data_IF_930601538122
#
_entry.id   IF_930601538122
#
_cell.length_a   1.000
_cell.length_b   1.000
_cell.length_c   1.000
_cell.angle_alpha   90.00
_cell.angle_beta   90.00
_cell.angle_gamma   90.00
#
_symmetry.space_group_name_H-M   'P 1'
#
loop_
_entity.id
_entity.type
_entity.pdbx_description
1 polymer ?
#
# COMPACT_ATOMS: atom_id res chain seq x y z
N UNK A 1 18.10 -9.12 11.88
CA UNK A 1 17.49 -8.27 10.73
C UNK A 1 15.61 -8.58 11.69
N UNK A 2 14.69 -7.24 11.08
CA UNK A 2 13.44 -6.87 11.53
C UNK A 2 12.88 -7.37 10.27
N UNK A 3 12.10 -8.04 9.93
CA UNK A 3 11.05 -8.19 8.85
C UNK A 3 9.94 -7.95 9.27
N UNK A 4 9.44 -7.33 7.86
CA UNK A 4 8.08 -6.91 7.46
C UNK A 4 7.27 -8.49 6.73
N UNK A 5 6.01 -7.99 7.29
CA UNK A 5 5.06 -9.68 6.89
C UNK A 5 4.03 -8.87 5.73
N UNK A 6 3.68 -8.86 4.39
CA UNK A 6 2.33 -9.09 3.78
C UNK A 6 1.75 -10.37 3.91
N UNK A 7 -0.03 -10.26 4.27
CA UNK A 7 -0.51 -11.37 4.58
C UNK A 7 -1.97 -10.55 3.20
N UNK A 8 -1.87 -11.78 2.09
CA UNK A 8 -2.80 -11.44 0.90
C UNK A 8 -4.15 -12.33 1.21
N UNK A 9 -5.01 -11.57 1.18
CA UNK A 9 -6.54 -11.96 1.11
C UNK A 9 -7.46 -11.92 0.10
N UNK A 10 -7.33 -12.74 -1.22
CA UNK A 10 -7.54 -12.51 -2.18
C UNK A 10 -9.46 -12.66 -2.61
N UNK A 11 -9.68 -12.28 -1.45
CA UNK A 11 -11.71 -12.34 -1.41
C UNK A 11 -11.92 -10.56 -1.52
N UNK A 12 -13.07 -10.47 -2.65
CA UNK A 12 -13.74 -9.64 -2.49
C UNK A 12 -15.22 -9.80 -2.84
N UNK A 13 -16.01 -8.71 -2.13
CA UNK A 13 -17.68 -8.87 -2.56
C UNK A 13 -17.89 -8.69 -3.52
N UNK A 14 -17.34 -7.51 -4.73
CA UNK A 14 -17.35 -7.20 -5.86
C UNK A 14 -15.72 -6.71 -6.48
N UNK A 15 -15.25 -6.89 -7.46
CA UNK A 15 -13.60 -6.60 -8.03
C UNK A 15 -14.07 -5.20 -8.77
N UNK A 16 -13.67 -4.49 -8.48
CA UNK A 16 -14.05 -2.87 -8.66
C UNK A 16 -12.91 -2.98 -10.55
N UNK A 17 -13.46 -1.93 -11.30
CA UNK A 17 -13.16 -2.24 -12.81
C UNK A 17 -11.78 -1.86 -13.08
N UNK A 18 -11.38 -0.73 -11.98
CA UNK A 18 -9.87 -0.42 -12.01
C UNK A 18 -8.67 -1.34 -11.40
N UNK A 19 -9.36 -1.89 -10.60
CA UNK A 19 -8.92 -3.16 -9.56
C UNK A 19 -7.40 -4.53 -10.46
N UNK A 20 -6.32 -4.15 -10.21
CA UNK A 20 -5.13 -5.09 -10.87
C UNK A 20 -4.48 -5.66 -9.71
N UNK A 21 -5.26 -5.94 -9.01
CA UNK A 21 -5.01 -7.06 -7.27
C UNK A 21 -5.73 -8.44 -7.56
N UNK A 22 -4.66 -8.78 -7.47
CA UNK A 22 -5.04 -10.81 -7.29
C UNK A 22 -6.29 -10.95 -6.28
N UNK A 23 -7.49 -10.63 -7.21
CA UNK A 23 -8.96 -10.97 -5.90
C UNK A 23 -9.94 -11.41 -6.81
N UNK A 24 -10.99 -12.37 -6.04
CA UNK A 24 -11.66 -13.30 -6.51
C UNK A 24 -13.20 -12.95 -6.09
N UNK A 25 -14.02 -12.86 -6.44
CA UNK A 25 -15.49 -12.12 -6.11
C UNK A 25 -17.03 -13.74 -6.44
N UNK A 26 -15.61 -14.67 -6.83
CA UNK A 26 -17.22 -15.89 -7.16
C UNK A 26 -16.37 -17.36 -6.33
N UNK A 27 -15.32 -16.76 -5.77
CA UNK A 27 -14.45 -18.59 -4.87
C UNK A 27 -14.66 -17.89 -3.29
N UNK A 28 -15.83 -17.35 -2.96
CA UNK A 28 -15.96 -17.81 -1.41
C UNK A 28 -15.91 -19.02 -0.58
N UNK A 29 -16.43 -19.96 -1.67
CA UNK A 29 -16.35 -21.10 -1.01
C UNK A 29 -15.52 -22.09 -0.76
N UNK A 30 -14.11 -21.36 -0.95
CA UNK A 30 -12.51 -21.87 -0.88
C UNK A 30 -12.17 -20.94 0.49
N UNK A 31 -12.64 -19.82 1.06
CA UNK A 31 -12.18 -19.22 2.08
C UNK A 31 -11.34 -20.00 3.21
N UNK A 32 -12.32 -21.19 3.77
CA UNK A 32 -11.68 -22.35 4.92
C UNK A 32 -10.31 -23.08 4.10
N UNK A 33 -10.59 -23.22 3.01
CA UNK A 33 -9.39 -24.09 2.84
C UNK A 33 -7.99 -23.21 2.18
N UNK A 34 -8.57 -22.03 1.69
CA UNK A 34 -7.18 -21.14 1.92
C UNK A 34 -6.57 -21.10 2.96
N UNK A 35 -7.43 -20.59 4.13
CA UNK A 35 -6.95 -20.57 5.19
C UNK A 35 -5.98 -21.35 6.06
N UNK A 36 -6.46 -22.54 5.98
CA UNK A 36 -6.03 -24.16 6.26
C UNK A 36 -4.35 -23.88 5.32
N UNK A 37 -4.41 -23.56 4.11
CA UNK A 37 -3.25 -23.05 3.63
C UNK A 37 -2.23 -22.31 4.26
N UNK A 38 -2.64 -21.29 4.18
CA UNK A 38 -2.34 -20.17 4.26
C UNK A 38 -1.42 -20.15 6.12
N UNK A 39 -2.62 -20.89 7.36
CA UNK A 39 -1.41 -21.61 8.07
C UNK A 39 -0.21 -22.15 8.22
N UNK A 40 -0.69 -23.48 7.14
CA UNK A 40 0.72 -23.94 6.74
C UNK A 40 1.72 -23.52 6.25
N UNK A 41 1.61 -22.44 5.31
CA UNK A 41 2.60 -21.57 4.61
C UNK A 41 3.24 -20.58 5.66
N UNK A 42 2.65 -20.08 6.30
CA UNK A 42 3.08 -19.02 7.53
C UNK A 42 3.77 -20.01 9.20
N UNK A 43 3.42 -20.78 9.48
CA UNK A 43 3.52 -21.78 10.21
C UNK A 43 5.43 -22.55 10.00
N UNK A 44 5.77 -22.79 8.33
CA UNK A 44 6.51 -23.09 8.07
C UNK A 44 8.35 -22.17 7.84
N UNK A 45 7.35 -20.77 7.64
CA UNK A 45 8.96 -20.03 7.71
C UNK A 45 9.76 -19.38 8.92
N UNK A 46 10.52 -19.05 7.98
CA UNK A 46 11.43 -18.65 9.44
C UNK A 46 10.77 -17.22 9.55
N UNK A 47 10.18 -16.72 10.07
CA UNK A 47 9.77 -15.79 10.79
C UNK A 47 10.54 -14.03 11.19
N UNK A 48 11.85 -14.76 11.66
CA UNK A 48 12.35 -13.54 12.82
C UNK A 48 11.72 -12.94 13.65
N UNK A 49 12.37 -11.46 13.91
CA UNK A 49 11.70 -10.69 14.28
C UNK A 49 11.04 -9.80 13.27
N UNK A 50 9.57 -9.48 13.65
CA UNK A 50 8.32 -9.06 13.15
C UNK A 50 8.28 -7.74 13.68
N UNK A 51 8.28 -6.72 12.39
CA UNK A 51 8.19 -5.12 13.14
C UNK A 51 7.18 -4.38 11.97
N UNK A 52 6.26 -5.11 11.49
CA UNK A 52 5.59 -4.46 11.12
C UNK A 52 4.25 -6.06 9.94
N UNK A 53 2.93 -6.22 10.37
CA UNK A 53 2.20 -7.17 9.75
C UNK A 53 0.79 -6.14 8.75
N UNK A 54 1.35 -6.59 7.40
CA UNK A 54 0.49 -5.69 6.80
C UNK A 54 -0.92 -6.78 6.07
N UNK A 55 -1.77 -6.71 6.16
CA UNK A 55 -2.80 -8.14 5.64
C UNK A 55 -3.91 -6.86 4.88
N UNK A 56 -3.63 -7.18 3.73
CA UNK A 56 -4.35 -6.59 2.18
C UNK A 56 -4.95 -7.50 1.24
N UNK A 57 -4.88 -6.81 0.25
CA UNK A 57 -5.10 -7.37 -1.20
C UNK A 57 -6.85 -7.36 -1.73
N UNK A 58 -7.55 -8.48 -1.47
CA UNK A 58 -8.73 -7.92 -1.68
C UNK A 58 -9.20 -7.14 -1.02
N UNK A 59 -10.19 -7.48 0.16
CA UNK A 59 -10.87 -7.10 0.77
C UNK A 59 -10.63 -8.20 2.01
N UNK A 60 -10.00 -8.01 2.97
CA UNK A 60 -9.68 -8.61 4.49
C UNK A 60 -10.63 -9.16 5.16
N UNK A 61 -11.57 -7.73 5.30
CA UNK A 61 -12.54 -7.68 6.12
C UNK A 61 -14.43 -8.42 5.43
N UNK A 62 -14.03 -8.64 4.40
CA UNK A 62 -15.43 -9.96 3.98
C UNK A 62 -15.59 -10.89 4.65
N UNK A 63 -13.92 -11.77 4.78
CA UNK A 63 -14.15 -12.47 5.31
C UNK A 63 -14.30 -12.70 6.83
N UNK A 64 -14.68 -13.94 7.96
CA UNK A 64 -14.74 -13.42 9.45
C UNK A 64 -13.60 -13.32 9.88
N UNK A 65 -13.93 -12.43 11.75
CA UNK A 65 -12.70 -12.13 12.17
C UNK A 65 -11.71 -13.73 12.67
N UNK A 66 -12.64 -14.69 12.88
CA UNK A 66 -12.50 -16.14 13.39
C UNK A 66 -10.92 -16.39 12.56
N UNK A 67 -11.06 -16.13 11.57
CA UNK A 67 -9.98 -16.97 10.40
C UNK A 67 -8.14 -16.08 11.12
N UNK A 68 -8.40 -14.68 11.55
CA UNK A 68 -6.94 -14.30 11.97
C UNK A 68 -6.47 -14.34 12.71
N UNK A 69 -7.14 -15.20 13.84
CA UNK A 69 -6.30 -15.57 15.44
C UNK A 69 -5.56 -16.92 15.11
N UNK A 70 -5.85 -18.19 14.09
CA UNK A 70 -4.91 -18.61 14.06
C UNK A 70 -3.36 -18.28 13.41
N UNK A 71 -3.69 -17.61 12.79
CA UNK A 71 -2.84 -16.64 12.03
C UNK A 71 -2.03 -15.91 13.10
N UNK A 72 -2.55 -15.08 14.29
CA UNK A 72 -1.69 -14.50 15.11
C UNK A 72 -1.00 -15.35 15.97
N UNK A 73 -1.91 -16.53 16.50
CA UNK A 73 -1.37 -17.62 16.93
C UNK A 73 0.49 -17.73 16.75
N UNK A 74 0.22 -17.79 15.48
CA UNK A 74 2.22 -18.19 14.38
C UNK A 74 2.65 -17.30 14.74
N UNK A 75 2.44 -15.73 14.26
CA UNK A 75 3.20 -15.13 14.30
C UNK A 75 3.46 -14.28 15.63
N UNK A 76 2.91 -14.26 16.77
CA UNK A 76 2.73 -13.57 18.48
C UNK A 76 4.18 -13.80 18.75
N UNK A 77 4.81 -14.63 18.43
CA UNK A 77 6.08 -15.05 19.67
C UNK A 77 7.50 -14.08 18.77
N UNK A 78 7.57 -14.22 17.49
CA UNK A 78 8.44 -13.30 16.86
C UNK A 78 7.59 -11.31 16.83
N UNK A 79 6.74 -11.43 17.04
CA UNK A 79 6.18 -9.82 16.82
C UNK A 79 7.19 -8.90 18.03
N UNK A 80 7.84 -7.50 17.41
CA UNK A 80 8.13 -6.93 18.29
C UNK A 80 7.41 -5.99 19.49
N UNK A 81 7.49 -5.66 20.43
CA UNK A 81 6.79 -5.39 21.02
C UNK A 81 6.10 -3.67 20.58
N UNK A 82 6.62 -3.48 19.75
CA UNK A 82 6.16 -2.10 18.95
C UNK A 82 5.38 -2.57 17.62
N UNK A 83 5.38 -3.67 17.12
CA UNK A 83 4.95 -3.80 15.81
C UNK A 83 3.74 -3.27 15.40
N UNK A 84 3.75 -2.72 14.14
CA UNK A 84 2.55 -2.30 13.51
C UNK A 84 1.81 -3.40 12.97
N UNK A 85 0.45 -3.77 13.35
CA UNK A 85 -0.52 -4.79 12.87
C UNK A 85 -1.67 -4.13 12.29
N UNK A 86 -1.25 -3.82 10.40
CA UNK A 86 -2.66 -3.34 9.36
C UNK A 86 -3.73 -4.14 9.52
N UNK A 87 -4.77 -3.78 9.28
CA UNK A 87 -5.66 -4.52 7.87
C UNK A 87 -6.62 -3.72 7.11
N UNK A 88 -6.92 -4.10 6.43
CA UNK A 88 -7.61 -3.36 5.09
C UNK A 88 -8.71 -3.57 5.40
N UNK A 89 -9.68 -2.64 5.38
CA UNK A 89 -11.34 -2.83 5.65
C UNK A 89 -11.97 -1.83 4.85
N UNK A 90 -13.00 -2.73 3.81
CA UNK A 90 -14.10 -2.11 3.19
C UNK A 90 -15.55 -1.73 4.28
N UNK A 91 -15.83 -0.19 4.20
CA UNK A 91 -17.17 0.61 4.58
C UNK A 91 -17.98 -0.60 4.03
N UNK A 92 -19.24 -0.97 5.09
CA UNK A 92 -20.40 -1.56 4.87
C UNK A 92 -19.77 -3.44 5.45
N UNK A 93 -18.48 -3.55 5.39
CA UNK A 93 -18.26 -5.26 5.82
C UNK A 93 -17.74 -5.17 7.06
N UNK A 94 -17.89 -4.30 7.87
CA UNK A 94 -17.84 -4.08 9.74
C UNK A 94 -18.69 -4.10 10.39
N UNK A 95 -18.92 -4.46 11.59
CA UNK A 95 -19.27 -4.41 12.91
C UNK A 95 -18.58 -4.37 13.79
N UNK A 96 -19.22 -4.29 14.98
CA UNK A 96 -18.32 -3.69 16.43
C UNK A 96 -18.19 -5.00 16.61
N UNK A 97 -18.59 -6.40 16.83
CA UNK A 97 -17.87 -7.54 17.17
C UNK A 97 -16.79 -8.39 16.17
N UNK A 98 -16.55 -7.48 15.08
CA UNK A 98 -15.36 -7.99 14.41
C UNK A 98 -14.33 -7.35 14.68
N UNK A 99 -14.40 -6.08 14.65
CA UNK A 99 -13.67 -4.89 15.08
C UNK A 99 -12.64 -5.27 16.49
N UNK A 100 -13.33 -5.86 17.30
CA UNK A 100 -13.51 -6.40 18.69
C UNK A 100 -12.12 -7.56 18.43
N UNK A 101 -12.93 -8.29 17.82
CA UNK A 101 -11.80 -9.36 17.64
C UNK A 101 -10.87 -9.22 16.62
N UNK A 102 -10.56 -8.15 15.66
CA UNK A 102 -9.70 -8.01 15.25
C UNK A 102 -8.41 -7.26 16.64
N UNK A 103 -8.83 -6.31 17.54
CA UNK A 103 -8.28 -6.09 18.44
C UNK A 103 -7.48 -6.76 19.32
N UNK A 104 -8.58 -8.13 19.62
CA UNK A 104 -8.40 -9.05 20.43
C UNK A 104 -7.04 -9.66 19.88
N UNK A 105 -6.72 -9.95 18.69
CA UNK A 105 -6.21 -10.39 18.09
C UNK A 105 -5.01 -10.15 17.98
N UNK A 106 -4.86 -8.62 18.04
CA UNK A 106 -3.39 -7.70 18.11
C UNK A 106 -3.26 -6.55 17.30
N UNK A 107 -4.54 -6.82 16.26
CA UNK A 107 -4.49 -5.84 14.85
C UNK A 107 -4.82 -4.18 15.59
N UNK A 108 -3.60 -3.42 15.53
CA UNK A 108 -3.36 -1.83 16.02
C UNK A 108 -3.74 -0.86 14.78
N UNK A 109 -3.98 -0.81 13.54
CA UNK A 109 -3.82 -0.01 12.47
C UNK A 109 -5.21 -0.89 11.59
N UNK A 110 -5.94 0.09 11.30
CA UNK A 110 -6.94 -0.08 10.22
C UNK A 110 -6.91 0.82 8.75
N UNK A 111 -6.98 0.29 7.70
CA UNK A 111 -6.85 1.09 6.72
C UNK A 111 -8.69 0.83 5.60
N UNK A 112 -8.99 1.89 5.72
CA UNK A 112 -10.40 2.04 5.44
C UNK A 112 -10.47 2.71 3.57
N UNK A 113 -10.73 1.94 2.76
CA UNK A 113 -10.74 2.27 1.47
C UNK A 113 -12.19 3.18 0.97
N UNK A 114 -12.39 4.33 1.70
CA UNK A 114 -13.49 5.58 1.13
C UNK A 114 -13.18 5.41 0.00
N UNK A 115 -12.39 6.48 -0.93
CA UNK A 115 -11.93 6.34 -2.19
C UNK A 115 -12.60 7.99 -2.60
N UNK A 116 -14.24 8.09 -2.30
CA UNK A 116 -14.82 9.79 -2.60
C UNK A 116 -15.65 9.59 -1.33
N UNK A 117 -16.30 10.74 -1.33
CA UNK A 117 -17.44 11.12 -0.41
C UNK A 117 -18.54 10.93 -1.60
N UNK A 118 -18.52 10.85 -2.82
CA UNK A 118 -19.80 11.31 -3.76
C UNK A 118 -20.05 9.52 -4.28
N UNK A 119 -21.43 9.73 -3.83
CA UNK A 119 -21.69 8.37 -4.32
C UNK A 119 -21.66 7.90 -5.84
N UNK A 120 -21.72 8.98 -6.41
CA UNK A 120 -21.82 8.65 -8.11
C UNK A 120 -20.24 8.30 -8.31
N UNK A 121 -19.14 9.25 -8.21
CA UNK A 121 -17.54 8.97 -8.44
C UNK A 121 -17.73 7.51 -7.62
N UNK A 122 -18.01 6.57 -6.89
CA UNK A 122 -17.91 5.65 -5.95
C UNK A 122 -18.44 4.81 -6.92
N UNK A 123 -19.93 4.90 -7.64
CA UNK A 123 -21.00 3.74 -8.55
C UNK A 123 -19.58 3.52 -9.91
N UNK A 124 -18.90 4.92 -10.18
CA UNK A 124 -18.15 4.90 -11.48
C UNK A 124 -16.77 3.96 -11.03
N UNK A 125 -16.62 4.07 -9.75
CA UNK A 125 -15.68 3.22 -9.82
C UNK A 125 -15.71 1.41 -9.01
N UNK A 126 -16.91 1.19 -9.10
CA UNK A 126 -17.68 0.36 -8.83
C UNK A 126 -17.56 -0.15 -7.26
N UNK A 127 -17.69 0.67 -6.78
CA UNK A 127 -17.57 0.79 -5.39
C UNK A 127 -19.21 0.32 -4.51
N UNK A 128 -19.87 -0.01 -3.51
CA UNK A 128 -21.07 -0.62 -3.22
C UNK A 128 -20.93 -0.10 -1.91
N UNK A 129 -20.19 0.82 -0.91
CA UNK A 129 -20.51 1.70 -0.04
C UNK A 129 -20.67 2.98 -0.17
N UNK A 130 -21.14 3.57 0.70
CA UNK A 130 -21.69 5.11 0.86
C UNK A 130 -20.88 6.01 1.74
N UNK A 131 -20.69 7.18 1.76
CA UNK A 131 -19.84 7.72 2.73
C UNK A 131 -20.83 7.50 4.05
N UNK A 132 -21.63 7.61 4.31
CA UNK A 132 -22.45 7.10 5.65
C UNK A 132 -21.84 5.89 6.16
N UNK A 133 -21.48 4.87 5.28
CA UNK A 133 -21.08 3.21 5.94
C UNK A 133 -19.89 3.42 6.48
N UNK A 134 -18.99 4.86 5.74
CA UNK A 134 -17.43 5.20 6.07
C UNK A 134 -17.57 5.60 7.64
N UNK A 135 -18.22 7.08 7.36
CA UNK A 135 -18.53 7.11 9.11
C UNK A 135 -18.35 6.55 10.17
N UNK A 136 -20.18 5.38 9.75
CA UNK A 136 -20.32 4.52 10.88
C UNK A 136 -18.90 3.90 10.90
N UNK A 137 -18.36 3.11 10.31
CA UNK A 137 -17.37 2.47 10.20
C UNK A 137 -15.77 3.10 11.02
N UNK A 138 -15.71 3.94 10.80
CA UNK A 138 -14.83 5.18 11.66
C UNK A 138 -15.15 4.99 13.24
N UNK A 139 -16.61 5.39 13.26
CA UNK A 139 -17.25 5.76 14.80
C UNK A 139 -16.92 4.35 15.24
N UNK A 140 -17.32 3.49 14.77
CA UNK A 140 -17.24 1.69 15.15
C UNK A 140 -15.74 1.49 15.91
N UNK A 141 -14.70 1.93 14.84
CA UNK A 141 -13.39 1.82 15.31
C UNK A 141 -13.02 2.13 16.42
N UNK A 142 -13.37 3.77 16.45
CA UNK A 142 -12.92 4.35 17.69
C UNK A 142 -13.69 3.99 18.83
N UNK A 143 -14.84 3.20 19.09
CA UNK A 143 -15.97 3.15 20.40
C UNK A 143 -14.83 1.68 20.67
N UNK A 144 -14.60 0.65 20.01
CA UNK A 144 -13.67 -0.60 20.39
C UNK A 144 -11.92 0.05 20.93
N UNK A 145 -11.75 1.52 20.36
CA UNK A 145 -10.63 2.16 21.00
C UNK A 145 -9.45 1.98 19.94
N UNK A 146 -10.25 2.07 18.67
CA UNK A 146 -8.45 2.25 17.40
C UNK A 146 -7.73 3.29 17.47
N UNK A 147 -7.28 4.02 17.61
CA UNK A 147 -6.37 5.24 17.07
C UNK A 147 -5.76 5.04 16.32
N UNK A 148 -5.18 4.46 15.86
CA UNK A 148 -4.21 4.30 14.21
C UNK A 148 -5.24 3.93 13.41
N UNK A 149 -5.85 4.92 12.56
CA UNK A 149 -6.74 4.67 11.65
C UNK A 149 -6.53 5.56 10.17
N UNK A 150 -6.39 4.52 9.31
CA UNK A 150 -5.88 5.45 7.90
C UNK A 150 -7.25 5.45 7.00
N UNK A 151 -7.07 6.25 6.11
CA UNK A 151 -8.16 6.19 5.00
C UNK A 151 -7.61 6.73 4.31
N UNK A 152 -8.08 6.02 2.72
CA UNK A 152 -7.35 5.98 1.22
C UNK A 152 -8.69 6.88 0.83
N UNK A 153 -8.05 7.68 0.18
CA UNK A 153 -9.08 8.60 -1.20
C UNK A 153 -8.04 8.79 -2.12
N UNK A 154 -9.29 9.24 -3.42
CA UNK A 154 -9.19 8.71 -4.37
C UNK A 154 -9.07 9.87 -5.40
N UNK A 155 -8.12 10.42 -6.08
CA UNK A 155 -8.30 11.73 -7.27
C UNK A 155 -8.27 11.63 -8.68
N UNK A 156 -8.60 11.98 -9.72
CA UNK A 156 -8.41 11.03 -10.48
C UNK A 156 -9.78 10.51 -11.25
N UNK A 157 -10.23 10.27 -10.26
CA UNK A 157 -11.81 9.38 -11.10
C UNK A 157 -12.62 10.42 -12.02
N UNK A 158 -12.69 9.41 -12.89
CA UNK A 158 -13.44 10.22 -14.33
C UNK A 158 -14.86 10.77 -13.87
N UNK A 159 -15.16 11.88 -14.53
CA UNK A 159 -15.87 12.95 -14.03
C UNK A 159 -16.08 14.06 -13.00
N UNK A 160 -14.88 13.48 -11.75
CA UNK A 160 -14.51 14.33 -10.52
C UNK A 160 -13.80 15.77 -10.48
N UNK A 161 -14.07 16.12 -9.79
CA UNK A 161 -14.06 17.71 -10.08
C UNK A 161 -13.28 17.97 -8.60
N UNK A 162 -13.05 19.13 -8.60
CA UNK A 162 -11.78 19.72 -7.26
C UNK A 162 -12.95 20.06 -6.27
N UNK A 163 -14.63 20.15 -6.46
CA UNK A 163 -15.27 20.57 -5.27
C UNK A 163 -15.69 19.05 -4.87
N UNK A 164 -15.27 17.39 -5.54
CA UNK A 164 -15.27 16.90 -4.84
C UNK A 164 -14.53 16.11 -4.36
N UNK A 165 -13.07 16.53 -4.32
CA UNK A 165 -11.92 16.23 -3.55
C UNK A 165 -12.04 17.54 -2.42
N UNK A 166 -12.73 18.51 -2.63
CA UNK A 166 -12.76 19.17 -1.50
C UNK A 166 -13.50 18.96 -0.18
N UNK A 167 -15.04 18.61 -0.89
CA UNK A 167 -16.10 18.31 -0.17
C UNK A 167 -16.19 16.61 1.33
N UNK A 168 -14.63 15.92 -0.40
CA UNK A 168 -14.31 14.23 0.65
C UNK A 168 -13.31 14.93 1.70
N UNK A 169 -12.54 16.19 1.13
CA UNK A 169 -11.45 16.13 2.29
C UNK A 169 -12.16 16.75 3.92
N UNK A 170 -13.11 17.74 3.72
CA UNK A 170 -13.79 18.49 4.35
C UNK A 170 -14.48 17.33 5.18
N UNK A 171 -15.03 16.62 5.08
CA UNK A 171 -15.94 15.99 5.53
C UNK A 171 -14.85 15.01 6.46
N UNK A 172 -13.61 14.27 5.93
CA UNK A 172 -13.03 13.08 6.70
C UNK A 172 -11.96 13.82 7.54
N UNK A 173 -11.45 14.93 7.34
CA UNK A 173 -10.93 16.22 8.41
C UNK A 173 -11.58 16.33 10.01
N UNK A 174 -12.75 16.37 9.54
CA UNK A 174 -13.68 16.43 10.61
C UNK A 174 -13.93 15.11 11.43
N UNK A 175 -13.74 13.93 10.89
CA UNK A 175 -13.53 12.48 11.32
C UNK A 175 -12.38 12.67 13.00
N UNK A 176 -11.21 13.29 12.71
CA UNK A 176 -9.91 13.00 13.48
C UNK A 176 -9.44 11.92 13.46
N UNK A 177 -8.99 11.48 11.88
CA UNK A 177 -8.18 10.50 11.53
C UNK A 177 -6.68 11.16 11.66
N UNK A 178 -5.44 9.84 11.68
CA UNK A 178 -4.56 9.87 11.81
C UNK A 178 -3.61 9.88 10.68
N UNK A 179 -4.61 9.02 9.79
CA UNK A 179 -3.27 9.30 8.64
C UNK A 179 -4.38 8.90 7.13
N UNK A 180 -3.57 9.58 5.89
CA UNK A 180 -4.43 9.86 5.29
C UNK A 180 -3.81 9.08 3.96
N UNK A 181 -4.40 8.11 2.98
CA UNK A 181 -3.44 7.82 1.30
C UNK A 181 -4.71 8.49 0.54
N UNK A 182 -3.64 9.04 -0.14
CA UNK A 182 -4.45 10.16 -1.31
C UNK A 182 -3.55 9.47 -2.62
N UNK A 183 -4.17 9.12 -3.47
CA UNK A 183 -3.53 8.30 -5.13
C UNK A 183 -4.11 9.22 -5.72
N UNK A 184 -3.74 9.06 -7.22
CA UNK A 184 -4.31 8.62 -8.75
C UNK A 184 -5.03 7.75 -8.91
N UNK A 185 -6.03 7.72 -9.51
CA UNK A 185 -6.45 6.56 -10.39
C UNK A 185 -5.67 6.13 -11.39
N UNK A 186 -4.74 4.49 -11.09
CA UNK A 186 -4.51 4.41 -12.35
C UNK A 186 -4.63 3.29 -12.99
N UNK A 187 -4.70 3.29 -14.51
CA UNK A 187 -5.18 2.83 -15.43
C UNK A 187 -4.40 1.42 -15.67
N UNK A 188 -4.56 0.27 -14.91
CA UNK A 188 -3.40 -0.54 -14.96
C UNK A 188 -4.23 -1.50 -16.41
N UNK A 189 -3.29 -1.66 -17.06
CA UNK A 189 -3.11 -2.96 -18.24
C UNK A 189 -4.37 -4.52 -17.69
N UNK A 190 -5.38 -4.35 -18.64
CA UNK A 190 -5.92 -5.85 -18.49
C UNK A 190 -7.04 -5.89 -17.64
N UNK A 191 -7.02 -4.16 -17.06
CA UNK A 191 -8.69 -3.84 -16.35
C UNK A 191 -9.40 -3.53 -17.00
N UNK A 192 -10.80 -3.94 -16.48
CA UNK A 192 -12.70 -3.32 -16.92
C UNK A 192 -11.61 -1.92 -17.68
N UNK A 193 -11.50 -1.06 -16.80
CA UNK A 193 -11.52 0.07 -16.91
C UNK A 193 -10.54 0.88 -17.85
N UNK A 194 -9.37 -0.19 -17.91
CA UNK A 194 -8.39 0.65 -19.29
C UNK A 194 -9.14 0.48 -20.48
N UNK A 195 -9.73 -0.88 -20.46
CA UNK A 195 -10.42 -1.25 -21.76
C UNK A 195 -11.93 -0.65 -22.21
N UNK A 196 -12.28 -0.03 -21.20
CA UNK A 196 -13.76 1.36 -21.18
C UNK A 196 -12.68 2.74 -22.10
N UNK A 197 -11.69 3.16 -21.59
CA UNK A 197 -10.87 4.20 -22.14
C UNK A 197 -10.12 3.29 -23.28
N UNK A 198 -9.95 2.65 -23.89
CA UNK A 198 -9.79 2.06 -24.84
C UNK A 198 -9.95 1.72 -26.13
N UNK A 199 -11.59 1.97 -25.61
CA UNK A 199 -12.81 1.65 -26.95
C UNK A 199 -13.71 2.92 -26.31
N UNK A 200 -13.12 3.80 -25.77
CA UNK A 200 -14.00 5.24 -26.24
C UNK A 200 -15.31 5.41 -24.98
N UNK A 201 -15.33 4.87 -24.41
CA UNK A 201 -16.59 4.52 -23.38
C UNK A 201 -16.19 5.35 -22.21
N UNK A 202 -14.88 5.35 -22.10
CA UNK A 202 -14.41 6.19 -20.95
C UNK A 202 -13.77 7.91 -20.90
N UNK A 203 -13.59 8.34 -20.68
CA UNK A 203 -12.47 10.05 -20.61
C UNK A 203 -11.47 9.72 -19.41
N UNK A 204 -10.44 9.74 -19.83
CA UNK A 204 -9.49 10.35 -18.31
C UNK A 204 -9.63 11.22 -17.98
N UNK A 205 -9.21 11.79 -16.60
CA UNK A 205 -9.00 13.24 -16.32
C UNK A 205 -7.87 14.02 -16.81
N UNK A 206 -8.00 15.30 -17.07
CA UNK A 206 -6.90 16.03 -17.50
C UNK A 206 -5.91 15.78 -16.32
N UNK A 207 -4.24 15.66 -17.10
CA UNK A 207 -3.55 15.55 -16.28
C UNK A 207 -2.98 16.64 -15.40
N UNK A 208 -3.54 17.60 -16.15
CA UNK A 208 -3.06 19.51 -15.04
C UNK A 208 -4.12 19.76 -14.15
N UNK A 209 -5.70 19.01 -14.21
CA UNK A 209 -6.57 18.88 -13.16
C UNK A 209 -5.96 17.95 -12.21
N UNK A 210 -5.82 17.27 -12.73
CA UNK A 210 -5.66 14.97 -11.33
C UNK A 210 -4.18 16.48 -10.45
N UNK A 211 -3.01 16.39 -11.08
CA UNK A 211 -2.27 17.44 -10.60
C UNK A 211 -2.87 18.40 -9.25
N UNK A 212 -3.63 19.23 -10.06
CA UNK A 212 -4.35 20.29 -9.14
C UNK A 212 -5.11 19.75 -8.02
N UNK A 213 -5.58 18.69 -8.33
CA UNK A 213 -6.52 17.81 -7.13
C UNK A 213 -5.35 17.62 -6.15
N UNK A 214 -4.36 16.97 -6.71
CA UNK A 214 -2.59 16.60 -5.80
C UNK A 214 -2.60 17.96 -4.59
N UNK A 215 -2.25 18.77 -5.50
CA UNK A 215 -1.51 19.71 -4.79
C UNK A 215 -2.16 20.34 -3.52
N UNK A 216 -3.92 20.42 -4.09
CA UNK A 216 -5.16 21.13 -3.02
C UNK A 216 -4.91 19.95 -1.62
N UNK A 217 -5.57 18.78 -2.28
CA UNK A 217 -5.21 17.73 -0.96
C UNK A 217 -4.32 17.97 -0.44
N UNK A 218 -2.59 18.11 -0.97
CA UNK A 218 -1.48 18.03 0.32
C UNK A 218 -1.80 19.31 0.88
N UNK A 219 -1.70 20.43 0.35
CA UNK A 219 -1.84 22.08 1.40
C UNK A 219 -2.84 21.64 2.25
N UNK A 220 -3.97 21.01 1.83
CA UNK A 220 -5.36 21.14 2.99
C UNK A 220 -4.62 20.07 3.84
N UNK A 221 -4.15 19.09 4.13
CA UNK A 221 -4.06 18.01 4.84
C UNK A 221 -2.51 18.63 5.77
N UNK A 222 -1.64 19.73 4.98
CA UNK A 222 -0.63 20.25 5.85
C UNK A 222 -1.24 21.03 6.75
N UNK A 223 -2.14 22.38 6.02
CA UNK A 223 -2.58 22.93 7.08
C UNK A 223 -3.76 22.82 8.10
N UNK A 224 -3.97 20.84 7.70
CA UNK A 224 -4.51 20.60 8.80
C UNK A 224 -3.59 19.92 9.94
N UNK A 225 -2.18 19.80 9.76
CA UNK A 225 -1.12 19.10 10.59
C UNK A 225 -0.74 17.71 10.00
N UNK A 226 -1.43 17.22 9.27
CA UNK A 226 -0.26 16.49 8.69
C UNK A 226 0.90 16.38 8.04
N UNK A 227 1.95 15.53 8.06
CA UNK A 227 2.69 15.53 7.68
C UNK A 227 3.18 14.73 6.65
N UNK A 228 3.02 15.16 5.33
CA UNK A 228 3.04 14.50 4.11
C UNK A 228 4.84 13.93 3.69
N UNK A 229 5.09 11.98 4.07
CA UNK A 229 6.10 11.93 4.36
C UNK A 229 6.74 11.45 2.99
N UNK A 230 5.48 10.77 2.34
CA UNK A 230 5.97 9.73 1.16
C UNK A 230 4.89 10.21 0.00
N UNK A 231 5.31 10.20 -1.15
CA UNK A 231 4.35 10.81 -2.59
C UNK A 231 2.77 10.56 -2.25
N UNK A 232 2.24 9.24 -1.63
CA UNK A 232 0.76 9.20 -1.79
C UNK A 232 -0.04 9.24 -0.16
N UNK A 233 1.05 9.36 0.86
CA UNK A 233 0.52 9.54 2.18
C UNK A 233 0.87 10.67 3.33
N UNK A 234 -0.15 11.23 3.93
CA UNK A 234 -0.04 12.09 4.79
C UNK A 234 -0.16 11.99 6.24
N UNK A 235 0.37 11.48 7.50
CA UNK A 235 0.08 11.25 9.09
C UNK A 235 0.19 12.65 9.60
N UNK A 236 -0.60 12.41 11.20
CA UNK A 236 0.03 13.02 12.09
C UNK A 236 1.13 12.50 12.80
N UNK A 237 1.50 13.05 13.48
CA UNK A 237 2.95 13.03 14.11
C UNK A 237 3.34 11.52 14.82
N UNK A 238 4.02 10.90 14.64
CA UNK A 238 3.96 9.63 15.38
C UNK A 238 2.85 8.43 14.44
N UNK A 239 1.85 8.53 13.13
CA UNK A 239 1.69 7.57 12.67
C UNK A 239 1.39 7.32 11.37
N UNK A 240 3.23 7.24 11.21
CA UNK A 240 3.55 6.98 9.69
C UNK A 240 3.33 5.38 9.60
N UNK A 241 2.82 4.73 8.40
CA UNK A 241 2.65 3.49 8.14
C UNK A 241 3.96 2.94 7.89
N UNK A 242 4.44 1.97 8.93
CA UNK A 242 5.76 1.47 9.47
C UNK A 242 6.18 0.04 7.79
N UNK A 243 4.62 -0.50 7.94
CA UNK A 243 5.18 -1.37 6.53
C UNK A 243 5.85 -0.66 5.52
N UNK A 244 5.12 0.72 5.15
CA UNK A 244 5.49 1.04 3.83
C UNK A 244 6.65 1.97 4.00
N UNK A 245 6.86 2.41 4.99
CA UNK A 245 8.06 2.99 5.14
C UNK A 245 9.82 1.93 5.26
N UNK A 246 9.14 0.43 5.75
CA UNK A 246 9.51 -0.38 5.21
C UNK A 246 10.33 -0.84 4.15
N UNK A 247 9.13 -0.80 3.09
CA UNK A 247 8.83 -1.07 1.61
C UNK A 247 10.34 -0.04 1.00
N UNK A 248 9.61 1.26 1.36
CA UNK A 248 10.62 2.15 0.54
C UNK A 248 11.96 2.34 1.19
N UNK A 249 12.47 1.75 2.46
CA UNK A 249 13.50 1.74 2.93
C UNK A 249 14.58 0.27 2.44
N UNK A 250 13.58 -0.43 1.49
CA UNK A 250 14.64 -1.51 0.87
C UNK A 250 14.68 -2.39 2.12
N UNK A 251 13.91 -2.17 2.72
CA UNK A 251 13.99 -4.18 3.75
C UNK A 251 13.32 -4.98 3.42
N UNK A 252 13.74 -6.08 3.62
CA UNK A 252 12.91 -7.29 3.46
C UNK A 252 11.99 -7.57 4.11
N UNK A 253 11.03 -8.15 3.22
CA UNK A 253 9.27 -8.61 3.52
C UNK A 253 9.48 -10.07 3.07
N UNK A 254 8.78 -10.97 3.62
CA UNK A 254 8.07 -11.70 3.84
C UNK A 254 6.42 -12.04 2.97
N UNK A 255 5.97 -12.01 2.43
CA UNK A 255 4.50 -12.07 1.54
C UNK A 255 3.99 -13.48 1.81
N UNK A 256 3.03 -13.72 2.12
CA UNK A 256 1.93 -15.33 2.42
C UNK A 256 1.04 -14.85 1.61
N UNK A 257 0.74 -16.46 1.05
CA UNK A 257 -0.53 -16.10 0.25
C UNK A 257 -1.06 -16.10 -1.04
N UNK A 258 -2.13 -16.42 -2.01
CA UNK A 258 -1.91 -16.55 -3.46
C UNK A 258 -1.52 -15.27 -3.69
N UNK A 259 -1.08 -14.88 -5.19
CA UNK A 259 -0.17 -13.23 -5.63
C UNK A 259 0.60 -13.11 -5.08
N UNK A 260 1.06 -13.50 -3.26
CA UNK A 260 1.88 -12.13 -2.69
C UNK A 260 3.45 -12.51 -2.75
N UNK A 261 3.72 -10.97 -2.86
CA UNK A 261 5.42 -10.55 -3.38
C UNK A 261 6.12 -10.77 -2.28
N UNK A 262 7.35 -11.31 -2.19
CA UNK A 262 8.71 -11.08 -1.06
C UNK A 262 9.63 -10.81 -1.76
N UNK A 263 10.30 -10.00 -0.69
CA UNK A 263 11.72 -9.61 -0.81
C UNK A 263 12.85 -9.70 0.14
N UNK A 264 13.30 -10.86 -0.05
CA UNK A 264 14.49 -11.69 0.96
C UNK A 264 15.63 -12.14 0.10
N UNK A 265 17.30 -11.88 0.93
CA UNK A 265 18.49 -12.05 0.35
C UNK A 265 18.32 -11.62 -1.57
N UNK A 266 17.60 -10.08 -1.57
CA UNK A 266 18.12 -9.80 -3.03
C UNK A 266 17.37 -10.62 -4.07
N UNK A 267 16.18 -11.39 -3.84
CA UNK A 267 15.45 -12.01 -4.72
C UNK A 267 14.04 -11.63 -4.72
N UNK A 268 13.61 -11.37 -5.41
CA UNK A 268 11.86 -11.10 -5.46
C UNK A 268 11.51 -12.17 -5.73
N UNK A 269 10.53 -12.27 -5.55
CA UNK A 269 9.67 -13.70 -5.49
C UNK A 269 8.45 -13.20 -5.58
N UNK A 270 7.23 -14.05 -6.22
CA UNK A 270 5.76 -14.35 -5.74
C UNK A 270 5.18 -15.24 -5.70
N UNK A 271 4.54 -15.62 -5.21
CA UNK A 271 3.38 -16.70 -5.09
C UNK A 271 2.59 -17.17 -6.21
N UNK A 272 1.96 -17.90 -7.15
CA UNK A 272 1.19 -18.15 -7.84
C UNK A 272 -0.26 -17.48 -7.69
N UNK A 273 -0.50 -16.99 -8.88
CA UNK A 273 -1.84 -15.84 -9.11
C UNK A 273 -3.21 -16.77 -8.97
N UNK A 274 -2.54 -18.14 -9.32
CA UNK A 274 -4.19 -19.40 -9.17
C UNK A 274 -4.39 -19.57 -7.28
N UNK A 275 -5.59 -19.70 -7.10
CA UNK A 275 -5.95 -19.78 -5.95
C UNK A 275 -6.39 -21.08 -5.66
N UNK A 276 -6.21 -21.97 -7.06
CA UNK A 276 -6.78 -23.26 -6.79
C UNK A 276 -5.05 -24.23 -6.27
N UNK A 277 -4.31 -23.69 -6.90
CA UNK A 277 -2.85 -23.99 -7.58
C UNK A 277 -2.52 -23.90 -6.17
N UNK A 278 -2.48 -22.97 -5.38
CA UNK A 278 -1.71 -22.01 -4.47
C UNK A 278 -2.66 -23.33 -3.31
N UNK A 279 -3.46 -23.59 -2.70
CA UNK A 279 -4.44 -24.46 -2.11
C UNK A 279 -3.66 -25.95 -2.36
N UNK A 280 -3.83 -26.27 -3.11
CA UNK A 280 -3.87 -27.71 -3.84
C UNK A 280 -2.26 -27.99 -3.33
N UNK A 281 -1.39 -26.85 -4.02
CA UNK A 281 0.33 -27.01 -3.56
C UNK A 281 0.75 -26.91 -2.83
N UNK A 282 0.17 -26.22 -1.43
CA UNK A 282 0.31 -26.13 -0.14
C UNK A 282 -0.18 -27.76 0.33
N UNK A 283 -1.13 -27.79 0.53
CA UNK A 283 -2.26 -29.50 0.80
C UNK A 283 -1.17 -30.17 0.46
N UNK A 284 -0.37 -30.66 -0.87
CA UNK A 284 0.51 -31.54 -1.30
C UNK A 284 1.48 -31.39 -0.29
N UNK A 285 2.24 -30.61 0.18
CA UNK A 285 3.83 -30.09 0.71
C UNK A 285 4.56 -29.69 -0.61
N UNK A 286 3.99 -29.56 -1.53
CA UNK A 286 4.77 -28.61 -2.83
C UNK A 286 4.38 -27.27 -2.64
N UNK A 287 5.48 -26.69 -1.86
CA UNK A 287 5.18 -25.13 -1.23
C UNK A 287 6.26 -24.91 -2.49
N UNK A 288 6.86 -25.26 -2.79
CA UNK A 288 8.03 -24.51 -3.79
C UNK A 288 7.64 -24.24 -5.28
N UNK A 289 6.39 -25.16 -5.57
CA UNK A 289 5.68 -25.04 -6.87
C UNK A 289 4.69 -23.41 -6.49
N UNK A 290 4.40 -23.30 -6.16
CA UNK A 290 3.68 -21.70 -5.41
C UNK A 290 4.62 -20.33 -5.94
N UNK A 291 5.87 -20.20 -5.65
CA UNK A 291 7.11 -19.62 -5.39
C UNK A 291 7.75 -19.31 -6.92
N UNK A 292 7.63 -18.40 -7.46
CA UNK A 292 8.27 -18.06 -8.42
C UNK A 292 8.86 -17.04 -8.68
N UNK A 293 10.75 -17.27 -8.77
CA UNK A 293 11.79 -15.95 -8.57
C UNK A 293 11.24 -15.42 -9.89
N UNK A 294 11.15 -13.58 -9.24
CA UNK A 294 10.86 -13.08 -10.52
C UNK A 294 11.81 -12.25 -11.42
N UNK A 295 13.16 -12.19 -9.80
CA UNK A 295 14.46 -11.44 -9.94
C UNK A 295 15.56 -11.95 -8.83
N UNK A 296 16.38 -11.82 -9.68
CA UNK A 296 17.65 -11.96 -8.39
C UNK A 296 18.53 -10.36 -9.03
N UNK A 297 18.36 -9.81 -8.01
CA UNK A 297 19.16 -8.37 -8.10
C UNK A 297 20.46 -8.75 -7.67
N UNK A 298 21.34 -7.98 -8.63
CA UNK A 298 22.86 -7.48 -8.63
C UNK A 298 22.69 -6.30 -7.60
N UNK A 299 24.07 -5.74 -7.27
CA UNK A 299 24.67 -5.05 -6.28
C UNK A 299 23.79 -3.59 -7.32
N UNK A 300 23.98 -3.41 -8.82
CA UNK A 300 23.97 -1.74 -9.12
C UNK A 300 22.14 -2.38 -9.29
N UNK A 301 21.25 -3.35 -9.15
CA UNK A 301 19.56 -2.82 -9.28
C UNK A 301 19.56 -2.85 -8.21
N UNK A 302 20.37 -2.91 -6.86
CA UNK A 302 20.12 -2.98 -5.36
C UNK A 302 20.48 -1.68 -5.75
N UNK A 303 21.50 -0.75 -6.29
CA UNK A 303 21.55 0.58 -6.07
C UNK A 303 20.84 1.86 -6.33
N UNK A 304 20.46 1.32 -8.00
CA UNK A 304 19.22 1.87 -8.58
C UNK A 304 18.00 1.93 -7.63
N UNK A 305 17.27 1.09 -7.52
CA UNK A 305 16.03 0.98 -6.26
C UNK A 305 16.65 1.45 -5.21
N UNK A 306 17.44 1.45 -4.79
CA UNK A 306 17.79 2.28 -3.84
C UNK A 306 17.65 3.35 -3.75
N UNK A 307 17.95 4.27 -4.74
CA UNK A 307 18.14 5.66 -5.18
C UNK A 307 16.22 5.83 -5.41
N UNK A 308 15.25 4.88 -6.08
CA UNK A 308 14.11 4.71 -6.83
C UNK A 308 13.09 5.19 -5.49
N UNK A 309 13.25 4.11 -4.83
CA UNK A 309 12.35 3.95 -3.46
C UNK A 309 12.61 5.15 -2.42
N UNK A 310 13.88 5.83 -2.04
CA UNK A 310 14.26 6.23 -1.26
C UNK A 310 13.95 7.94 -1.77
N UNK A 311 13.56 8.51 -3.17
CA UNK A 311 13.26 9.18 -3.90
C UNK A 311 11.84 9.89 -3.63
N UNK A 312 10.76 7.82 -3.23
CA UNK A 312 9.67 8.36 -3.02
C UNK A 312 9.27 8.97 -1.71
N UNK A 313 9.85 9.20 -0.42
CA UNK A 313 10.28 9.89 0.52
C UNK A 313 10.65 11.19 0.36
N UNK A 314 9.39 12.19 1.23
CA UNK A 314 9.75 13.84 1.29
C UNK A 314 11.15 14.22 1.43
N UNK A 315 11.48 13.19 2.16
CA UNK A 315 13.11 13.72 2.89
C UNK A 315 14.00 13.06 1.81
N UNK A 316 13.81 12.33 0.95
CA UNK A 316 15.12 11.86 0.34
C UNK A 316 16.18 10.95 0.94
N UNK A 317 16.94 10.92 0.56
CA UNK A 317 18.26 10.11 0.93
C UNK A 317 19.51 11.18 1.31
N UNK A 318 20.60 10.89 2.63
CA UNK A 318 21.69 11.00 2.74
C UNK A 318 22.51 10.21 2.02
N UNK A 319 23.47 11.04 1.28
CA UNK A 319 24.69 10.00 0.10
C UNK A 319 25.04 9.46 1.06
N UNK A 320 25.29 9.45 2.52
CA UNK A 320 26.35 8.42 3.23
C UNK A 320 25.21 7.39 3.58
N UNK A 321 23.57 7.44 4.00
CA UNK A 321 23.19 5.85 4.23
C UNK A 321 23.53 5.03 2.74
N UNK A 322 23.82 5.61 1.30
CA UNK A 322 23.93 5.19 0.23
C UNK A 322 25.38 4.29 0.49
N UNK A 323 26.32 5.25 0.77
CA UNK A 323 27.66 5.00 1.16
C UNK A 323 27.61 3.98 2.07
N UNK A 324 27.11 3.90 3.22
CA UNK A 324 27.01 2.86 4.47
C UNK A 324 26.77 1.61 4.22
N UNK A 325 25.66 1.53 2.80
CA UNK A 325 25.02 0.54 2.52
C UNK A 325 25.76 -0.35 1.36
N UNK A 326 26.28 0.49 0.11
CA UNK A 326 27.09 0.09 -0.88
C UNK A 326 28.53 0.24 -1.02
N UNK A 327 29.22 0.71 0.04
CA UNK A 327 30.99 1.10 0.07
C UNK A 327 31.36 2.05 -1.23
N UNK A 328 30.44 2.40 -1.70
CA UNK A 328 30.68 3.63 -3.30
C UNK A 328 29.56 4.93 -2.73
N UNK A 329 30.50 5.66 -3.08
CA UNK A 329 29.46 7.42 -3.31
C UNK A 329 28.59 7.63 -4.72
N UNK A 330 27.25 7.47 -4.21
CA UNK A 330 26.22 7.88 -5.16
C UNK A 330 26.63 8.65 -5.90
N UNK A 331 27.22 10.32 -6.25
CA UNK A 331 27.40 10.94 -7.06
C UNK A 331 28.25 10.43 -7.98
N UNK A 332 29.29 9.84 -7.82
CA UNK A 332 30.45 8.95 -8.66
C UNK A 332 29.63 7.92 -9.65
N UNK A 333 28.66 6.65 -8.43
CA UNK A 333 27.87 5.54 -9.36
C UNK A 333 26.67 6.43 -10.30
N UNK A 334 26.06 7.58 -9.95
CA UNK A 334 25.13 8.00 -10.94
C UNK A 334 25.18 9.65 -10.89
N UNK A 335 26.63 9.68 -11.81
CA UNK A 335 26.71 11.30 -12.01
C UNK A 335 26.40 11.97 -13.34
N UNK A 336 25.94 11.00 -13.94
CA UNK A 336 25.20 11.35 -15.27
C UNK A 336 23.91 11.88 -14.99
N UNK A 337 22.84 10.92 -14.41
CA UNK A 337 21.74 11.15 -13.84
C UNK A 337 21.64 11.54 -12.81
N UNK A 338 22.49 12.09 -12.31
CA UNK A 338 22.09 13.23 -11.00
C UNK A 338 22.55 14.29 -11.45
N UNK A 339 23.57 14.51 -12.24
CA UNK A 339 23.70 16.17 -12.74
C UNK A 339 22.91 16.57 -13.58
N UNK A 340 22.24 15.40 -14.75
CA UNK A 340 21.07 15.89 -15.78
C UNK A 340 19.67 16.19 -14.81
N UNK A 341 19.47 15.58 -13.59
CA UNK A 341 18.20 15.87 -12.67
C UNK A 341 18.64 17.24 -11.78
N UNK A 342 19.62 17.00 -11.74
CA UNK A 342 20.11 18.49 -11.08
C UNK A 342 19.62 20.01 -11.94
N UNK A 343 20.22 19.78 -13.05
CA UNK A 343 20.75 20.88 -14.08
C UNK A 343 18.52 21.25 -15.00
N UNK A 344 17.72 20.28 -14.73
CA UNK A 344 16.36 20.15 -15.15
C UNK A 344 15.35 20.46 -13.89
N UNK A 345 16.23 20.74 -12.70
CA UNK A 345 15.80 21.05 -11.42
C UNK A 345 14.61 19.98 -11.14
N UNK A 346 15.28 18.65 -11.22
CA UNK A 346 14.05 17.84 -10.51
C UNK A 346 14.68 16.99 -9.19
N UNK A 347 15.71 17.08 -8.98
CA UNK A 347 15.83 16.76 -7.83
C UNK A 347 16.67 18.15 -6.97
N UNK A 348 17.10 18.11 -5.69
CA UNK A 348 17.73 19.03 -5.10
C UNK A 348 19.22 18.62 -4.24
N UNK A 349 20.14 19.00 -3.87
CA UNK A 349 21.09 18.66 -3.02
C UNK A 349 21.28 19.73 -2.23
N UNK A 350 21.16 19.15 -0.67
CA UNK A 350 20.82 19.86 0.30
C UNK A 350 22.63 19.99 0.87
N UNK A 351 22.88 20.87 1.59
CA UNK A 351 24.37 20.96 1.90
C UNK A 351 24.52 19.80 3.01
N UNK A 352 23.98 19.10 3.74
CA UNK A 352 24.19 18.06 4.52
C UNK A 352 24.26 16.90 3.25
N UNK A 353 23.56 16.79 1.83
CA UNK A 353 23.69 15.43 1.14
C UNK A 353 22.85 14.52 1.64
N UNK A 354 21.84 15.45 1.62
CA UNK A 354 20.41 14.66 1.25
C UNK A 354 20.36 15.20 -0.30
N UNK A 355 19.79 14.44 -0.67
CA UNK A 355 19.01 14.25 -2.53
C UNK A 355 17.43 13.93 -2.41
N UNK A 356 16.34 14.79 -2.49
CA UNK A 356 15.45 14.49 -2.63
C UNK A 356 14.34 15.41 -3.74
N UNK A 357 13.57 14.75 -4.21
CA UNK A 357 12.78 15.46 -5.04
C UNK A 357 12.68 16.85 -5.13
N UNK A 358 12.48 18.29 -6.03
CA UNK A 358 12.51 19.42 -6.02
C UNK A 358 10.16 19.02 -6.08
N UNK A 359 9.79 20.35 -6.18
CA UNK A 359 8.16 20.18 -6.31
C UNK A 359 7.91 20.00 -7.69
N UNK A 360 8.91 20.45 -8.40
CA UNK A 360 8.49 19.62 -10.49
C UNK A 360 9.17 18.44 -10.38
N UNK A 361 9.95 17.84 -9.77
CA UNK A 361 10.44 16.05 -9.66
C UNK A 361 9.49 15.41 -8.91
N UNK A 362 8.61 16.08 -7.87
CA UNK A 362 7.21 15.51 -7.56
C UNK A 362 6.16 15.23 -8.78
N UNK A 363 5.91 16.39 -9.34
CA UNK A 363 4.86 16.46 -10.39
C UNK A 363 5.44 15.01 -11.45
N UNK A 364 6.49 15.04 -11.74
CA UNK A 364 7.31 14.63 -12.93
C UNK A 364 8.27 12.76 -12.17
N UNK A 365 7.81 12.34 -10.95
CA UNK A 365 8.28 11.56 -10.34
C UNK A 365 8.58 9.97 -10.91
N UNK A 366 7.96 9.93 -12.09
CA UNK A 366 8.25 8.90 -13.22
C UNK A 366 9.12 8.80 -13.99
N UNK A 367 9.49 10.39 -14.25
CA UNK A 367 10.51 10.85 -15.19
C UNK A 367 12.03 10.46 -14.32
N UNK A 368 11.76 11.47 -13.33
CA UNK A 368 13.12 10.85 -12.59
C UNK A 368 13.72 9.53 -12.27
N UNK A 369 12.47 8.49 -11.84
CA UNK A 369 12.86 7.46 -11.83
C UNK A 369 13.18 6.90 -12.63
N UNK A 370 12.73 7.42 -13.99
CA UNK A 370 13.27 6.24 -14.96
C UNK A 370 14.39 6.19 -15.32
N UNK A 371 15.28 7.77 -14.98
CA UNK A 371 16.45 7.67 -15.12
C UNK A 371 17.62 7.05 -14.42
N UNK A 372 17.31 5.95 -13.40
CA UNK A 372 17.42 5.38 -12.80
C UNK A 372 17.28 3.76 -13.19
N UNK A 373 16.47 3.22 -14.34
CA UNK A 373 16.45 2.03 -14.43
C UNK A 373 17.39 1.68 -15.97
#
# INVERSE_FOLDING_TARGET
MKNHIYIHIPFCESKCPYCAFGSFSDKFGLIARYFDALYKEINRANLGEISSVFIGGGTPSVVKADFYEPIFEILRPNLDKNAEITIEINPGTINKSKLEKYKEAGINRISIGLQSSKINLLKEIGRIHTYEDFEDTVKLAKEVGFTNINVDIMIGIPNQTIYDVEDTLDKILALDLTHISVYSLIYEDGTLMTKMIDDGNLDEVDEEIERYMYWYAKRRLEDNGFIHYEISNFAKPSYRCKHNLGCWSQKEYLGFGVAAASYIDNFRMKNTDSLEKYINNINNDKFYKNLTIEEKQTIDDQMKEFVILRLRMMEGFRASDFTAKFNKDVYKVFENQIGKLLEEDLIFAEEFGYLRLTKKGLDLANIVWGEFI
#
